data_IF_186139082790
#
_entry.id   IF_186139082790
#
_cell.length_a   1.000
_cell.length_b   1.000
_cell.length_c   1.000
_cell.angle_alpha   90.00
_cell.angle_beta   90.00
_cell.angle_gamma   90.00
#
_symmetry.space_group_name_H-M   'P 1'
#
loop_
_entity.id
_entity.type
_entity.pdbx_description
1 polymer ?
#
# COMPACT_ATOMS: atom_id res chain seq x y z
N UNK A 1 -10.16 6.06 -25.48
CA UNK A 1 -10.52 6.28 -23.94
C UNK A 1 -10.88 5.46 -23.01
N UNK A 2 -10.97 3.99 -23.24
CA UNK A 2 -11.21 3.05 -21.57
C UNK A 2 -9.77 2.83 -21.09
N UNK A 3 -8.53 2.90 -21.59
CA UNK A 3 -7.40 2.85 -20.37
C UNK A 3 -7.02 4.44 -20.08
N UNK A 4 -7.38 4.95 -20.93
CA UNK A 4 -7.45 6.40 -20.17
C UNK A 4 -8.08 6.84 -18.60
N UNK A 5 -9.62 6.61 -19.21
CA UNK A 5 -9.98 5.96 -17.94
C UNK A 5 -9.88 5.69 -16.83
N UNK A 6 -9.19 3.79 -16.55
CA UNK A 6 -8.79 2.76 -16.59
C UNK A 6 -7.41 3.64 -15.29
N UNK A 7 -6.34 4.16 -16.43
CA UNK A 7 -5.20 4.99 -15.63
C UNK A 7 -5.68 5.32 -14.40
N UNK A 8 -6.72 6.62 -14.72
CA UNK A 8 -7.20 7.79 -14.24
C UNK A 8 -7.82 7.48 -12.54
N UNK A 9 -8.84 6.16 -12.90
CA UNK A 9 -9.27 5.47 -11.70
C UNK A 9 -8.14 4.67 -10.96
N UNK A 10 -7.04 4.02 -11.26
CA UNK A 10 -5.77 3.73 -10.82
C UNK A 10 -5.15 4.72 -9.50
N UNK A 11 -4.94 5.77 -10.78
CA UNK A 11 -4.58 7.32 -9.72
C UNK A 11 -5.06 7.64 -8.89
N UNK A 12 -6.79 7.80 -9.08
CA UNK A 12 -7.55 8.12 -7.77
C UNK A 12 -7.48 7.68 -6.58
N UNK A 13 -7.43 6.11 -6.99
CA UNK A 13 -7.39 5.04 -5.53
C UNK A 13 -6.73 5.18 -4.93
N UNK A 14 -5.19 4.94 -5.82
CA UNK A 14 -4.04 4.74 -4.93
C UNK A 14 -3.57 6.39 -4.74
N UNK A 15 -3.96 7.36 -5.25
CA UNK A 15 -3.63 8.64 -4.85
C UNK A 15 -4.95 8.71 -3.39
N UNK A 16 -5.49 8.42 -2.91
CA UNK A 16 -6.77 8.61 -1.84
C UNK A 16 -5.74 7.74 -1.11
N UNK A 17 -5.06 6.54 -1.38
CA UNK A 17 -4.41 5.79 -0.13
C UNK A 17 -3.20 6.04 0.21
N UNK A 18 -2.19 6.94 -0.64
CA UNK A 18 -1.49 8.13 -0.39
C UNK A 18 -2.03 8.96 0.76
N UNK A 19 -2.89 9.56 0.42
CA UNK A 19 -3.33 10.65 1.03
C UNK A 19 -4.00 10.02 2.35
N UNK A 20 -4.72 9.15 2.22
CA UNK A 20 -4.84 8.03 3.60
C UNK A 20 -4.20 8.09 4.84
N UNK A 21 -2.29 7.96 4.43
CA UNK A 21 -1.24 7.32 5.53
C UNK A 21 -0.94 8.58 5.63
N UNK A 22 -0.45 9.27 4.23
CA UNK A 22 -0.16 11.40 4.93
C UNK A 22 -0.63 11.47 6.25
N UNK A 23 -2.48 11.46 5.70
CA UNK A 23 -3.42 11.75 7.22
C UNK A 23 -2.85 11.68 8.32
N UNK A 24 -2.39 9.93 8.60
CA UNK A 24 -2.31 9.40 10.18
C UNK A 24 -0.66 9.70 10.21
N UNK A 25 0.09 9.95 9.30
CA UNK A 25 1.62 10.35 9.77
C UNK A 25 1.24 11.99 9.79
N UNK A 26 0.11 12.83 9.95
CA UNK A 26 0.24 13.95 10.38
C UNK A 26 -0.41 13.93 11.95
N UNK A 27 -0.81 13.00 12.24
CA UNK A 27 -1.59 12.63 13.87
C UNK A 27 -0.16 12.37 14.80
N UNK A 28 0.68 11.95 14.33
CA UNK A 28 1.90 11.17 15.05
C UNK A 28 3.54 12.46 14.94
N UNK A 29 3.66 12.42 16.07
CA UNK A 29 4.55 13.57 16.64
C UNK A 29 6.00 13.22 15.55
N UNK A 30 6.62 14.01 15.02
CA UNK A 30 7.73 14.29 14.67
C UNK A 30 9.11 13.02 14.95
N UNK A 31 8.74 13.32 16.32
CA UNK A 31 9.98 11.72 17.00
C UNK A 31 9.47 10.80 16.39
N UNK A 32 8.19 10.54 16.89
CA UNK A 32 7.69 9.11 16.69
C UNK A 32 7.53 9.19 15.25
N UNK A 33 7.71 9.48 14.25
CA UNK A 33 7.59 9.59 12.52
C UNK A 33 8.61 9.00 11.95
N UNK A 34 9.09 7.57 11.40
CA UNK A 34 9.96 7.21 10.71
C UNK A 34 10.10 6.98 9.23
N UNK A 35 8.58 7.76 8.75
CA UNK A 35 8.94 8.02 7.20
C UNK A 35 8.18 9.26 7.45
N UNK A 36 8.52 10.14 6.49
CA UNK A 36 7.53 11.86 6.02
C UNK A 36 6.60 11.55 4.91
N UNK A 37 5.75 12.18 5.44
CA UNK A 37 4.57 11.77 5.06
C UNK A 37 4.54 11.98 3.26
N UNK A 38 5.63 13.31 2.96
CA UNK A 38 5.90 13.38 1.59
C UNK A 38 6.80 12.45 0.80
N UNK A 39 7.06 11.36 1.66
CA UNK A 39 7.61 10.29 1.30
C UNK A 39 6.40 9.09 0.52
N UNK A 40 5.75 9.57 1.00
CA UNK A 40 4.78 7.87 0.59
C UNK A 40 4.07 8.31 -0.73
N UNK A 41 4.35 9.88 -1.46
CA UNK A 41 3.64 10.16 -1.98
C UNK A 41 4.73 9.48 -3.84
N UNK A 42 5.85 8.73 -3.68
CA UNK A 42 6.82 7.71 -3.96
C UNK A 42 6.28 6.29 -4.36
N UNK A 43 5.24 5.73 -4.08
CA UNK A 43 4.15 4.36 -4.08
C UNK A 43 3.77 4.89 -5.48
N UNK A 44 3.31 6.09 -5.73
CA UNK A 44 2.76 6.79 -7.07
C UNK A 44 3.26 6.56 -8.69
N UNK A 45 5.08 6.10 -8.16
CA UNK A 45 6.04 5.75 -9.19
C UNK A 45 5.97 4.43 -9.66
N UNK A 46 6.05 3.75 -10.93
CA UNK A 46 5.84 2.59 -11.55
C UNK A 46 7.52 2.34 -11.47
N UNK A 47 7.33 0.67 -11.07
CA UNK A 47 8.73 0.05 -10.45
C UNK A 47 8.88 0.67 -9.13
N UNK A 48 9.31 1.98 -8.58
CA UNK A 48 9.54 2.39 -7.40
C UNK A 48 9.26 1.90 -6.37
N UNK A 49 7.62 1.47 -6.44
CA UNK A 49 6.67 1.42 -5.85
C UNK A 49 6.92 -0.02 -5.59
N UNK A 50 6.98 -0.87 -5.78
CA UNK A 50 7.39 -2.57 -5.57
C UNK A 50 8.39 -2.44 -4.40
N UNK A 51 9.24 -1.43 -4.05
CA UNK A 51 10.26 -1.59 -2.84
C UNK A 51 9.73 -1.00 -2.05
N UNK A 52 9.23 0.53 -2.69
CA UNK A 52 8.75 1.22 -1.64
C UNK A 52 7.52 0.63 -0.81
N UNK A 53 6.61 0.05 -1.46
CA UNK A 53 5.54 -0.78 -0.41
C UNK A 53 6.31 -1.78 0.85
N UNK A 54 7.04 -1.87 1.03
CA UNK A 54 7.82 -2.68 2.25
C UNK A 54 8.34 -1.93 2.98
N UNK A 55 8.79 -1.00 2.53
CA UNK A 55 9.30 0.47 3.02
C UNK A 55 8.19 1.18 3.86
N UNK A 56 7.10 1.31 3.09
CA UNK A 56 5.78 1.73 4.13
C UNK A 56 5.29 0.97 4.94
N UNK A 57 5.13 0.01 4.90
CA UNK A 57 4.61 -1.45 5.27
C UNK A 57 5.47 -0.98 6.71
N UNK A 58 6.73 -1.28 7.12
CA UNK A 58 7.11 -1.37 8.19
C UNK A 58 7.46 -0.22 8.66
N UNK A 59 7.58 1.39 8.06
CA UNK A 59 8.21 2.48 8.75
C UNK A 59 6.71 2.87 8.57
N UNK A 60 6.01 2.58 8.43
CA UNK A 60 4.31 2.72 9.19
C UNK A 60 4.15 2.63 10.41
N UNK A 61 4.18 1.10 10.14
CA UNK A 61 3.73 0.17 11.24
C UNK A 61 4.41 0.92 12.29
N UNK A 62 5.61 0.96 12.49
CA UNK A 62 6.47 1.37 13.73
C UNK A 62 6.30 2.99 14.31
N UNK A 63 6.04 3.61 13.44
CA UNK A 63 5.45 5.33 13.46
C UNK A 63 3.80 4.54 14.14
N UNK A 64 3.10 4.28 13.93
CA UNK A 64 2.00 4.38 14.62
C UNK A 64 2.23 3.52 16.06
N UNK A 65 3.44 2.59 16.02
CA UNK A 65 3.35 1.62 17.62
C UNK A 65 4.29 2.79 18.44
N UNK A 66 5.23 3.53 17.87
CA UNK A 66 5.66 4.65 18.51
C UNK A 66 5.03 5.98 19.14
N UNK A 67 4.02 6.37 18.20
CA UNK A 67 3.13 7.15 18.93
C UNK A 67 1.99 6.68 19.99
N UNK A 68 1.40 5.24 19.98
CA UNK A 68 0.56 4.77 20.50
C UNK A 68 1.11 4.43 21.78
N UNK A 69 2.42 4.41 21.97
CA UNK A 69 3.51 3.70 23.07
C UNK A 69 3.64 5.59 23.73
N UNK A 70 3.66 6.05 22.90
CA UNK A 70 3.81 7.50 23.50
C UNK A 70 2.46 7.98 24.32
N UNK A 71 1.39 7.77 24.05
CA UNK A 71 0.08 8.33 24.23
C UNK A 71 -0.64 7.02 25.29
N UNK A 72 0.38 5.85 25.85
CA UNK A 72 0.31 4.83 26.66
C UNK A 72 -1.37 4.01 26.50
N UNK A 73 -0.90 3.44 25.33
CA UNK A 73 -1.81 2.76 24.62
C UNK A 73 -1.09 1.46 24.64
N UNK A 74 -1.63 0.19 25.56
CA UNK A 74 -1.53 -1.15 25.58
C UNK A 74 -0.97 -2.01 24.67
N UNK A 75 -0.05 -2.19 23.67
CA UNK A 75 0.13 -2.55 22.35
C UNK A 75 1.41 -3.46 22.56
N UNK A 76 1.09 -4.84 21.96
CA UNK A 76 1.68 -5.65 22.15
C UNK A 76 2.62 -6.09 20.48
N UNK A 77 2.00 -5.45 19.82
CA UNK A 77 2.30 -5.99 18.44
C UNK A 77 2.90 -4.72 17.22
N UNK A 78 3.06 -5.09 16.05
CA UNK A 78 3.39 -3.85 15.09
C UNK A 78 2.51 -3.44 14.46
N UNK A 79 1.60 -2.22 14.55
CA UNK A 79 0.12 -2.04 13.99
C UNK A 79 0.54 -2.05 12.53
N UNK A 80 -0.78 -2.67 11.80
CA UNK A 80 -0.60 -2.77 10.12
C UNK A 80 0.40 -3.37 9.75
N UNK A 81 2.03 -4.02 10.29
CA UNK A 81 2.89 -4.19 9.36
C UNK A 81 2.20 -5.53 8.52
N UNK A 82 1.54 -6.63 9.08
CA UNK A 82 1.15 -7.67 8.47
C UNK A 82 0.61 -7.66 7.16
N UNK A 83 -0.19 -6.87 7.53
CA UNK A 83 -1.14 -6.13 6.28
C UNK A 83 -0.53 -5.71 5.28
N UNK A 84 0.12 -4.70 5.40
CA UNK A 84 1.36 -3.80 4.77
C UNK A 84 2.28 -5.26 3.99
N UNK A 85 3.34 -6.01 4.49
CA UNK A 85 3.71 -6.67 3.64
C UNK A 85 3.40 -7.32 3.12
N UNK A 86 1.92 -8.21 3.62
CA UNK A 86 1.03 -9.25 3.05
C UNK A 86 1.24 -8.71 1.39
N UNK A 87 0.36 -7.21 1.23
CA UNK A 87 0.06 -6.50 0.11
C UNK A 87 1.69 -6.22 -0.68
N UNK A 88 2.21 -6.10 -0.13
CA UNK A 88 4.02 -5.74 -0.82
C UNK A 88 3.92 -6.70 -1.68
N UNK A 89 4.19 -8.08 -0.46
CA UNK A 89 4.64 -9.73 -1.24
C UNK A 89 3.83 -9.86 -2.49
N UNK A 90 3.02 -9.52 -2.72
CA UNK A 90 1.49 -9.96 -3.51
C UNK A 90 1.92 -9.01 -4.76
N UNK A 91 1.73 -8.19 -4.37
CA UNK A 91 2.17 -7.01 -5.39
C UNK A 91 3.08 -7.00 -6.16
N UNK A 92 4.63 -7.30 -5.81
CA UNK A 92 5.76 -7.59 -6.06
C UNK A 92 5.76 -9.86 -6.99
N UNK A 93 4.72 -10.11 -6.50
CA UNK A 93 4.73 -11.58 -7.43
C UNK A 93 3.44 -11.42 -8.34
N UNK A 94 2.56 -10.58 -8.77
CA UNK A 94 1.78 -9.86 -9.48
C UNK A 94 2.30 -9.43 -10.86
N UNK A 95 3.58 -8.05 -10.35
CA UNK A 95 4.16 -7.56 -11.78
C UNK A 95 5.08 -8.55 -12.43
N UNK A 96 5.79 -9.62 -11.78
CA UNK A 96 6.69 -10.39 -12.15
C UNK A 96 6.30 -10.73 -14.32
N UNK A 97 5.32 -11.36 -13.86
CA UNK A 97 5.00 -11.93 -15.64
C UNK A 97 4.32 -10.70 -16.56
N UNK A 98 4.35 -9.52 -15.88
CA UNK A 98 4.23 -8.24 -16.49
C UNK A 98 5.58 -7.98 -16.85
N UNK A 99 6.91 -7.83 -16.27
CA UNK A 99 8.11 -7.15 -16.33
C UNK A 99 8.76 -8.30 -16.92
N UNK A 100 8.63 -9.75 -17.15
CA UNK A 100 9.12 -11.18 -18.07
C UNK A 100 8.88 -10.60 -19.26
N UNK A 101 7.78 -10.76 -19.63
CA UNK A 101 7.04 -10.57 -20.59
C UNK A 101 7.61 -8.95 -21.50
N UNK A 102 7.36 -7.92 -20.87
CA UNK A 102 8.06 -6.44 -21.33
C UNK A 102 9.61 -6.41 -21.29
N UNK A 103 10.27 -7.20 -20.55
CA UNK A 103 11.99 -7.17 -21.01
C UNK A 103 12.30 -8.02 -21.97
N UNK A 104 11.04 -9.35 -22.37
CA UNK A 104 11.60 -9.90 -23.76
C UNK A 104 11.23 -9.92 -25.34
N UNK A 105 9.58 -8.54 -24.96
CA UNK A 105 9.06 -8.15 -26.20
C UNK A 105 9.98 -6.83 -26.13
N UNK A 106 10.25 -6.72 -27.81
CA UNK A 106 10.60 -5.66 -28.34
C UNK A 106 9.91 -4.68 -29.27
N UNK A 107 8.51 -5.17 -29.76
CA UNK A 107 7.68 -5.15 -30.75
C UNK A 107 6.33 -5.53 -29.90
N UNK A 108 5.40 -4.70 -30.06
CA UNK A 108 3.70 -4.80 -29.54
C UNK A 108 3.07 -6.11 -30.07
N UNK A 109 3.82 -6.03 -31.60
CA UNK A 109 3.19 -7.73 -32.42
C UNK A 109 3.88 -8.82 -31.29
N UNK A 110 5.29 -8.83 -30.80
CA UNK A 110 5.76 -9.76 -29.92
C UNK A 110 5.25 -9.82 -28.30
N UNK A 111 4.47 -9.14 -27.59
CA UNK A 111 3.97 -9.31 -26.74
C UNK A 111 2.82 -9.99 -26.78
N UNK A 112 1.76 -9.81 -27.64
CA UNK A 112 0.46 -10.27 -28.18
C UNK A 112 1.07 -11.55 -28.61
N UNK A 113 2.04 -12.39 -29.24
CA UNK A 113 2.60 -13.52 -29.27
C UNK A 113 2.90 -14.46 -27.67
N UNK A 114 3.76 -13.38 -27.05
CA UNK A 114 3.83 -13.94 -26.00
C UNK A 114 2.96 -14.11 -24.74
N UNK A 115 1.80 -13.52 -24.98
CA UNK A 115 0.24 -13.59 -24.29
C UNK A 115 -0.11 -14.86 -24.70
N UNK A 116 -0.27 -15.33 -25.71
CA UNK A 116 -1.14 -16.42 -26.42
C UNK A 116 -0.49 -17.44 -26.05
N UNK A 117 0.59 -17.31 -26.09
CA UNK A 117 1.33 -18.82 -25.37
C UNK A 117 1.36 -19.20 -23.96
N UNK A 118 0.69 -17.89 -23.11
CA UNK A 118 0.75 -18.44 -21.75
C UNK A 118 -0.35 -19.47 -21.40
N UNK A 119 -0.59 -20.82 -20.52
CA UNK A 119 -1.42 -21.44 -20.07
C UNK A 119 -2.68 -20.80 -19.65
N UNK A 120 -3.59 -21.64 -19.97
CA UNK A 120 -4.89 -21.22 -19.36
C UNK A 120 -5.02 -21.16 -17.87
N UNK A 121 -4.62 -22.10 -17.03
CA UNK A 121 -4.20 -22.45 -15.31
C UNK A 121 -3.39 -21.51 -14.85
N UNK A 122 -2.47 -20.57 -15.72
CA UNK A 122 -1.72 -19.75 -15.41
C UNK A 122 -2.35 -18.41 -15.32
N UNK A 123 -3.21 -17.86 -16.63
CA UNK A 123 -3.73 -16.48 -17.07
C UNK A 123 -5.05 -16.87 -15.48
N UNK A 124 -5.65 -17.87 -15.26
CA UNK A 124 -6.77 -17.85 -14.02
C UNK A 124 -5.91 -17.91 -12.47
N UNK A 125 -4.05 -17.95 -12.81
CA UNK A 125 -3.68 -18.01 -11.61
C UNK A 125 -3.43 -16.24 -11.34
N UNK A 126 -2.99 -16.01 -12.21
CA UNK A 126 -2.91 -14.37 -11.92
C UNK A 126 -3.80 -13.79 -11.88
N UNK A 127 -5.28 -14.18 -12.64
CA UNK A 127 -6.71 -13.32 -12.28
C UNK A 127 -6.80 -13.61 -10.51
N UNK A 128 -6.42 -14.73 -9.77
CA UNK A 128 -6.41 -15.08 -8.64
C UNK A 128 -6.08 -14.41 -7.76
N UNK A 129 -4.64 -14.09 -8.10
CA UNK A 129 -3.63 -13.36 -7.60
C UNK A 129 -4.01 -11.74 -7.73
N UNK A 130 -4.55 -11.01 -8.50
CA UNK A 130 -4.87 -9.68 -8.30
C UNK A 130 -6.27 -9.76 -7.78
N UNK A 131 -7.13 -10.37 -7.60
CA UNK A 131 -8.59 -10.59 -6.21
C UNK A 131 -7.96 -10.39 -5.04
N UNK A 132 -6.94 -11.51 -5.11
CA UNK A 132 -5.87 -11.42 -3.33
C UNK A 132 -5.26 -10.44 -3.42
N UNK A 133 -5.14 -9.80 -4.12
CA UNK A 133 -3.89 -8.67 -3.97
C UNK A 133 -4.75 -7.29 -3.49
N UNK A 134 -6.62 -7.09 -4.24
CA UNK A 134 -7.21 -6.31 -3.98
C UNK A 134 -7.53 -6.17 -2.47
N UNK A 135 -7.67 -7.49 -1.95
CA UNK A 135 -8.77 -8.07 -0.78
C UNK A 135 -7.18 -7.13 0.67
N UNK A 136 -6.33 -7.59 0.01
CA UNK A 136 -5.34 -7.16 0.87
C UNK A 136 -5.15 -5.84 0.51
N UNK A 137 -4.88 -5.38 -0.35
CA UNK A 137 -5.10 -3.81 -0.52
C UNK A 137 -6.56 -3.19 0.54
N UNK A 138 -7.61 -3.67 0.51
CA UNK A 138 -8.71 -3.02 1.40
C UNK A 138 -8.50 -3.18 2.46
N UNK A 139 -8.09 -4.77 3.13
CA UNK A 139 -7.65 -4.77 4.60
C UNK A 139 -6.35 -3.91 5.08
N UNK A 140 -5.64 -3.54 4.23
CA UNK A 140 -4.59 -2.43 4.83
C UNK A 140 -5.12 -1.19 4.76
N UNK A 141 -5.67 -0.63 3.87
CA UNK A 141 -6.47 0.42 4.43
C UNK A 141 -7.22 0.64 5.24
N UNK A 142 -8.60 -0.46 5.02
CA UNK A 142 -9.19 0.14 6.42
C UNK A 142 -8.46 -0.27 7.44
N UNK A 143 -7.91 -1.07 7.71
CA UNK A 143 -6.64 -1.07 9.31
C UNK A 143 -5.99 0.30 9.02
N UNK A 144 -5.30 0.63 8.24
CA UNK A 144 -4.74 2.52 8.77
C UNK A 144 -5.80 3.46 8.87
N UNK A 145 -6.77 3.27 8.35
CA UNK A 145 -8.26 4.19 8.70
C UNK A 145 -8.54 3.74 10.08
N UNK A 146 -8.28 3.25 10.43
CA UNK A 146 -8.65 2.61 11.94
C UNK A 146 -7.65 2.92 13.08
N UNK A 147 -6.56 2.66 12.68
CA UNK A 147 -5.27 3.59 13.85
C UNK A 147 -5.51 5.20 13.81
N UNK A 148 -5.53 6.01 12.13
CA UNK A 148 -6.25 7.34 12.09
C UNK A 148 -7.09 7.42 13.13
N UNK A 149 -8.16 7.00 12.94
CA UNK A 149 -9.21 7.80 14.04
C UNK A 149 -9.13 7.08 15.48
N UNK A 150 -8.83 6.61 15.59
CA UNK A 150 -7.63 6.32 17.20
C UNK A 150 -7.23 7.34 17.89
N UNK A 151 -5.90 7.59 16.92
CA UNK A 151 -5.23 8.70 16.73
C UNK A 151 -5.87 10.13 16.91
N UNK A 152 -6.67 10.10 16.21
CA UNK A 152 -7.34 11.67 15.70
C UNK A 152 -8.30 11.86 17.08
N UNK A 153 -9.48 10.87 17.38
CA UNK A 153 -10.18 10.44 18.98
C UNK A 153 -9.13 10.91 19.93
N UNK A 154 -8.09 10.61 20.27
CA UNK A 154 -7.07 10.55 21.63
C UNK A 154 -7.08 12.12 21.64
N UNK A 155 -6.45 13.20 20.62
CA UNK A 155 -6.00 14.57 20.25
C UNK A 155 -7.27 15.19 20.51
N UNK A 156 -8.40 14.85 20.27
CA UNK A 156 -9.53 15.15 21.06
C UNK A 156 -10.28 15.17 22.27
N UNK A 157 -9.68 14.35 23.10
CA UNK A 157 -10.27 14.16 24.33
C UNK A 157 -9.98 15.64 25.02
N UNK A 158 -10.84 16.03 25.76
CA UNK A 158 -10.84 17.26 26.62
C UNK A 158 -9.77 17.12 27.68
N UNK A 159 -8.78 18.15 27.90
CA UNK A 159 -7.96 18.00 29.18
C UNK A 159 -9.59 17.65 30.48
N UNK A 160 -9.44 17.11 30.89
CA UNK A 160 -10.06 16.51 31.93
C UNK A 160 -9.50 16.83 33.18
N UNK A 161 -8.12 17.17 33.54
CA UNK A 161 -7.42 17.11 34.94
C UNK A 161 -6.94 18.83 34.30
N UNK A 162 -7.82 19.46 35.00
CA UNK A 162 -7.42 21.07 35.45
C UNK A 162 -8.53 21.42 37.04
#
# INVERSE_FOLDING_TARGET
MAQIFQAALILLITGSFCYSITKILDHIAEENRLIQPRLIWLLLIPGLNLIWNFVVASKLSLSIKNEMVARDFDITGKPTYIQGLLYAIISLIGVIPTVIILFSARTPEEIIQAAKVIPDNVVIAIEVIGIIQIILFITYWTKISWYKNILENDEKKPNEDN
#
